data_IF_334038516637
#
_entry.id   IF_334038516637
#
_cell.length_a   1.000
_cell.length_b   1.000
_cell.length_c   1.000
_cell.angle_alpha   90.00
_cell.angle_beta   90.00
_cell.angle_gamma   90.00
#
_symmetry.space_group_name_H-M   'P 1'
#
loop_
_entity.id
_entity.type
_entity.pdbx_description
1 polymer ?
#
# COMPACT_ATOMS: atom_id res chain seq x y z
N UNK A 1 -6.67 23.18 -23.68
CA UNK A 1 -6.88 24.33 -22.40
C UNK A 1 -7.12 23.79 -21.50
N UNK A 2 -6.40 22.29 -20.56
CA UNK A 2 -6.75 21.56 -19.66
C UNK A 2 -7.10 22.24 -18.50
N UNK A 3 -8.30 22.65 -18.07
CA UNK A 3 -8.05 22.87 -16.61
C UNK A 3 -7.75 22.12 -15.54
N UNK A 4 -6.92 22.55 -14.96
CA UNK A 4 -6.51 21.83 -13.87
C UNK A 4 -7.11 21.85 -12.59
N UNK A 5 -7.86 20.97 -12.45
CA UNK A 5 -8.89 20.21 -11.41
C UNK A 5 -8.10 20.58 -9.87
N UNK A 6 -8.40 21.35 -9.37
CA UNK A 6 -8.36 21.41 -7.80
C UNK A 6 -7.51 20.42 -7.04
N UNK A 7 -6.40 19.94 -6.89
CA UNK A 7 -5.87 18.78 -6.60
C UNK A 7 -6.32 18.19 -4.95
N UNK A 8 -7.32 18.67 -4.10
CA UNK A 8 -7.40 18.77 -3.03
C UNK A 8 -8.63 17.20 -2.86
N UNK A 9 -9.48 17.44 -3.59
CA UNK A 9 -10.33 16.13 -3.65
C UNK A 9 -9.94 15.17 -5.08
N UNK A 10 -9.07 15.06 -5.22
CA UNK A 10 -8.32 14.21 -6.35
C UNK A 10 -8.46 12.49 -5.22
N UNK A 11 -9.42 12.04 -5.65
CA UNK A 11 -9.63 10.30 -5.24
C UNK A 11 -8.12 9.58 -5.76
N UNK A 12 -7.83 8.55 -5.03
CA UNK A 12 -6.84 7.59 -5.37
C UNK A 12 -7.17 6.16 -4.52
N UNK A 13 -6.54 5.10 -5.81
CA UNK A 13 -6.81 3.80 -5.45
C UNK A 13 -5.54 3.27 -4.73
N UNK A 14 -5.85 2.36 -3.53
CA UNK A 14 -4.51 1.67 -2.98
C UNK A 14 -4.92 -0.06 -3.02
N UNK A 15 -3.71 -0.92 -3.60
CA UNK A 15 -4.66 -2.09 -3.58
C UNK A 15 -3.22 -3.32 -3.20
N UNK A 16 -3.26 -3.64 -2.06
CA UNK A 16 -2.53 -4.81 -1.84
C UNK A 16 -2.60 -6.09 -2.28
N UNK A 17 -1.46 -6.49 -3.27
CA UNK A 17 -0.79 -7.41 -3.71
C UNK A 17 0.15 -8.88 -3.36
N UNK A 18 -0.03 -9.80 -3.55
CA UNK A 18 0.79 -11.00 -2.58
C UNK A 18 1.82 -11.40 -3.37
N UNK A 19 3.39 -11.75 -3.26
CA UNK A 19 3.91 -12.96 -3.84
C UNK A 19 4.21 -13.40 -3.14
N UNK A 20 4.24 -15.03 -3.51
CA UNK A 20 4.92 -16.27 -2.92
C UNK A 20 6.07 -16.25 -3.02
N UNK A 21 6.95 -16.35 -1.95
CA UNK A 21 8.41 -16.83 -1.97
C UNK A 21 8.75 -18.27 -1.85
N UNK A 22 8.25 -18.68 -1.01
CA UNK A 22 8.43 -19.62 -0.42
C UNK A 22 7.28 -20.51 0.64
N UNK A 23 7.89 -21.36 1.38
CA UNK A 23 7.03 -22.36 2.06
C UNK A 23 6.60 -21.51 3.73
N UNK A 24 5.36 -20.45 3.47
CA UNK A 24 5.33 -19.11 4.61
C UNK A 24 5.84 -17.86 4.56
N UNK A 25 6.51 -17.92 3.26
CA UNK A 25 6.97 -16.66 3.03
C UNK A 25 6.73 -15.73 1.81
N UNK A 26 6.76 -14.74 1.87
CA UNK A 26 5.61 -13.51 1.07
C UNK A 26 6.04 -12.33 1.16
N UNK A 27 5.80 -11.59 -0.05
CA UNK A 27 5.86 -10.61 0.04
C UNK A 27 4.66 -9.49 -0.31
N UNK A 28 4.18 -9.01 -0.02
CA UNK A 28 2.95 -7.94 0.00
C UNK A 28 3.22 -6.85 -0.72
N UNK A 29 2.67 -6.24 -1.92
CA UNK A 29 3.05 -5.17 -2.56
C UNK A 29 1.91 -3.61 -2.54
N UNK A 30 1.95 -2.95 -1.98
CA UNK A 30 0.84 -1.91 -1.73
C UNK A 30 1.41 -1.56 -2.52
N UNK A 31 0.55 -0.62 -3.86
CA UNK A 31 0.51 -0.12 -5.16
C UNK A 31 -0.76 1.05 -5.16
N UNK A 32 -0.65 2.24 -5.67
CA UNK A 32 -1.21 3.42 -5.86
C UNK A 32 -1.01 4.23 -7.01
N UNK A 33 -2.49 4.18 -7.41
CA UNK A 33 -2.89 5.28 -8.50
C UNK A 33 -3.97 5.70 -8.59
N UNK A 34 -4.04 6.89 -9.52
CA UNK A 34 -5.61 7.60 -9.69
C UNK A 34 -6.96 7.04 -9.85
N UNK A 35 -6.76 5.83 -11.04
CA UNK A 35 -7.43 4.91 -11.39
C UNK A 35 -7.17 3.56 -11.12
N UNK A 36 -8.41 2.95 -10.95
CA UNK A 36 -8.55 1.12 -11.66
C UNK A 36 -7.56 0.76 -12.00
N UNK A 37 -7.71 1.13 -13.63
CA UNK A 37 -7.07 0.63 -14.54
C UNK A 37 -5.32 0.52 -14.99
N UNK A 38 -4.97 1.69 -14.14
CA UNK A 38 -4.09 1.41 -14.09
C UNK A 38 -3.19 0.35 -13.24
N UNK A 39 -4.13 0.38 -12.06
CA UNK A 39 -3.55 -0.96 -11.33
C UNK A 39 -3.98 -2.28 -11.31
N UNK A 40 -4.44 -1.96 -12.43
CA UNK A 40 -4.87 -3.44 -13.30
C UNK A 40 -4.07 -3.99 -14.27
N UNK A 41 -3.98 -2.63 -15.27
CA UNK A 41 -2.60 -3.40 -16.09
C UNK A 41 -1.49 -3.71 -15.24
N UNK A 42 -1.10 -2.78 -14.35
CA UNK A 42 0.23 -3.29 -13.79
C UNK A 42 0.16 -4.68 -13.18
N UNK A 43 -0.52 -5.27 -12.61
CA UNK A 43 -0.97 -6.82 -11.88
C UNK A 43 -0.88 -7.46 -13.01
N UNK A 44 -1.16 -7.28 -14.19
CA UNK A 44 -1.86 -7.90 -15.34
C UNK A 44 0.11 -8.27 -16.14
N UNK A 45 0.39 -6.97 -16.05
CA UNK A 45 2.10 -7.00 -17.03
C UNK A 45 2.80 -7.52 -16.11
N UNK A 46 3.00 -7.73 -14.66
CA UNK A 46 4.07 -7.17 -13.74
C UNK A 46 3.83 -8.72 -12.96
N UNK A 47 2.94 -8.73 -12.52
CA UNK A 47 1.88 -9.56 -11.00
C UNK A 47 1.26 -10.81 -11.72
N UNK A 48 0.76 -11.16 -12.84
CA UNK A 48 -0.29 -12.06 -13.15
C UNK A 48 -0.92 -13.31 -12.49
N UNK A 49 0.32 -13.82 -11.83
CA UNK A 49 -0.56 -14.76 -10.98
C UNK A 49 -0.88 -14.54 -9.42
N UNK A 50 -1.43 -13.71 -9.30
CA UNK A 50 -1.76 -12.88 -8.21
C UNK A 50 -2.97 -13.21 -7.83
N UNK A 51 -3.47 -13.51 -6.46
CA UNK A 51 -5.03 -13.30 -5.76
C UNK A 51 -4.73 -11.43 -5.30
N UNK A 52 -5.82 -10.68 -5.71
CA UNK A 52 -6.22 -9.40 -5.04
C UNK A 52 -6.67 -10.08 -3.40
N UNK A 53 -6.58 -9.08 -2.68
CA UNK A 53 -7.00 -9.04 -1.26
C UNK A 53 -7.42 -8.37 -0.36
N UNK A 54 -7.07 -7.09 -0.67
CA UNK A 54 -7.59 -5.62 -0.30
C UNK A 54 -7.39 -4.35 -1.06
N UNK A 55 -8.30 -3.36 -0.99
CA UNK A 55 -8.19 -2.50 -2.09
C UNK A 55 -8.36 -1.00 -0.60
N UNK A 56 -8.16 0.28 -0.90
CA UNK A 56 -8.55 1.37 -0.06
C UNK A 56 -8.95 2.03 -0.87
N UNK A 57 -9.72 3.44 -0.88
CA UNK A 57 -9.79 4.83 -1.69
C UNK A 57 -9.75 5.27 -0.56
N UNK A 58 -9.16 6.68 -1.20
CA UNK A 58 -8.46 8.13 -0.77
C UNK A 58 -8.25 9.06 -0.85
N UNK A 59 -8.17 10.54 -0.63
CA UNK A 59 -7.57 11.39 -0.93
C UNK A 59 -6.50 11.34 0.17
N UNK A 60 -5.08 12.20 -0.61
CA UNK A 60 -4.48 12.63 0.45
C UNK A 60 -4.53 13.52 1.29
N UNK A 61 -4.76 13.72 2.52
CA UNK A 61 -4.54 14.86 3.76
C UNK A 61 -3.40 15.64 3.77
N UNK A 62 -3.62 16.81 3.55
CA UNK A 62 -3.07 18.02 3.08
C UNK A 62 -2.31 18.08 4.55
N UNK A 63 -0.82 18.28 4.89
CA UNK A 63 -0.06 17.89 5.92
C UNK A 63 0.07 19.27 6.66
N UNK A 64 -0.23 19.95 7.48
CA UNK A 64 -0.24 21.37 8.05
C UNK A 64 1.08 21.61 8.80
N UNK A 65 2.11 20.58 8.79
CA UNK A 65 3.45 20.96 9.51
C UNK A 65 4.43 21.04 8.39
N UNK A 66 4.33 22.38 7.99
CA UNK A 66 5.85 23.14 7.37
C UNK A 66 7.24 22.68 7.35
N UNK A 67 7.39 21.81 8.32
CA UNK A 67 8.78 21.79 8.58
C UNK A 67 9.17 20.19 7.59
N UNK A 68 8.15 19.44 7.17
CA UNK A 68 8.32 18.36 6.44
C UNK A 68 8.17 18.37 4.78
N UNK A 69 8.02 19.73 4.66
CA UNK A 69 7.75 19.89 2.46
C UNK A 69 8.56 20.55 1.84
N UNK A 70 9.64 19.40 1.46
CA UNK A 70 10.25 19.42 0.53
C UNK A 70 9.79 18.54 -0.37
N UNK A 71 8.70 17.38 0.13
CA UNK A 71 8.17 16.30 -0.91
C UNK A 71 6.97 16.24 -1.10
N UNK A 72 5.99 17.17 -0.05
CA UNK A 72 4.64 17.43 -0.41
C UNK A 72 3.65 15.78 0.09
N UNK A 73 2.25 16.52 0.23
CA UNK A 73 1.53 15.08 0.96
C UNK A 73 2.14 13.60 0.57
N UNK A 74 1.96 12.82 1.27
CA UNK A 74 2.47 11.34 1.42
C UNK A 74 1.06 10.67 1.90
N UNK A 75 1.26 9.18 1.84
CA UNK A 75 0.82 8.40 2.33
C UNK A 75 1.89 7.16 2.97
N UNK A 76 1.33 6.62 4.10
CA UNK A 76 2.51 6.12 4.74
C UNK A 76 1.41 5.17 5.40
N UNK A 77 2.59 4.08 5.56
CA UNK A 77 1.77 2.63 6.36
C UNK A 77 2.71 2.53 7.48
N UNK A 78 1.73 2.78 8.65
CA UNK A 78 2.51 1.88 9.89
C UNK A 78 2.29 0.65 10.13
N UNK A 79 3.41 0.38 10.74
CA UNK A 79 3.95 -1.10 11.16
C UNK A 79 4.08 -0.77 13.06
N UNK A 80 3.98 -0.11 13.59
CA UNK A 80 4.22 -0.04 15.20
C UNK A 80 2.77 -0.32 15.85
N UNK A 81 1.91 -0.14 14.98
CA UNK A 81 0.58 -0.23 15.67
C UNK A 81 -0.09 -1.45 16.45
N UNK A 82 -0.43 -1.54 17.65
CA UNK A 82 -0.78 -3.09 18.18
C UNK A 82 -2.10 -3.57 17.54
N UNK A 83 -1.67 -4.92 17.28
CA UNK A 83 -2.63 -5.42 16.91
C UNK A 83 -3.79 -6.51 17.37
N UNK A 84 -4.91 -6.11 17.17
CA UNK A 84 -6.53 -7.00 17.75
C UNK A 84 -6.07 -8.52 18.30
N UNK A 85 -5.58 -8.88 16.72
CA UNK A 85 -5.71 -10.18 16.57
C UNK A 85 -3.84 -10.74 17.39
N UNK A 86 -3.30 -12.17 17.82
CA UNK A 86 -1.93 -12.41 17.90
C UNK A 86 -1.44 -12.02 16.74
N UNK A 87 -0.35 -12.16 16.51
CA UNK A 87 0.67 -11.89 15.62
C UNK A 87 1.90 -12.96 15.61
N UNK A 88 2.26 -13.76 16.86
CA UNK A 88 3.10 -14.34 17.30
C UNK A 88 3.82 -15.42 16.07
N UNK A 89 4.90 -15.47 16.25
CA UNK A 89 5.71 -15.95 15.11
C UNK A 89 5.68 -15.63 13.47
N UNK A 90 5.02 -14.59 13.02
CA UNK A 90 4.87 -13.74 12.18
C UNK A 90 5.63 -12.70 12.11
N UNK A 91 6.62 -12.50 11.42
CA UNK A 91 7.52 -11.55 10.64
C UNK A 91 7.14 -10.86 9.57
N UNK A 92 6.85 -9.08 9.93
CA UNK A 92 5.98 -8.55 8.70
C UNK A 92 7.23 -7.24 9.29
N UNK A 93 7.81 -6.71 7.66
CA UNK A 93 8.69 -5.99 7.64
C UNK A 93 8.56 -5.41 6.48
N UNK A 94 8.00 -3.60 6.35
CA UNK A 94 8.07 -2.95 5.40
C UNK A 94 9.58 -2.72 4.59
N UNK A 95 9.66 -2.81 3.59
CA UNK A 95 11.17 -2.94 2.84
C UNK A 95 12.22 -1.63 3.07
N UNK A 96 10.88 -0.47 3.37
CA UNK A 96 11.82 1.12 3.80
C UNK A 96 11.15 1.57 5.01
N UNK A 97 11.73 2.43 5.26
CA UNK A 97 11.23 2.86 7.01
C UNK A 97 11.79 4.06 6.88
N UNK A 98 10.97 5.57 6.96
CA UNK A 98 8.98 5.47 7.11
C UNK A 98 8.41 4.43 5.65
N UNK A 99 7.59 3.92 5.56
CA UNK A 99 6.99 3.22 4.36
C UNK A 99 6.13 4.22 3.44
N UNK A 100 6.47 4.76 3.16
CA UNK A 100 6.10 6.40 2.52
C UNK A 100 6.25 6.25 1.35
N UNK A 101 4.50 6.51 0.60
CA UNK A 101 4.05 7.02 -0.69
C UNK A 101 3.84 8.36 -1.46
N UNK A 102 4.24 9.33 -2.06
CA UNK A 102 4.61 10.43 -2.49
C UNK A 102 3.86 10.90 -3.72
N UNK A 103 2.82 11.49 -3.09
CA UNK A 103 1.54 12.22 -4.22
C UNK A 103 1.60 12.32 -5.30
N UNK A 104 3.42 13.22 -5.04
CA UNK A 104 4.09 14.01 -6.30
C UNK A 104 4.37 12.41 -7.90
N UNK A 105 4.81 11.54 -6.94
CA UNK A 105 5.34 10.24 -7.62
C UNK A 105 4.17 9.57 -8.29
N UNK A 106 2.68 9.74 -7.46
CA UNK A 106 1.89 8.96 -7.65
C UNK A 106 1.37 9.78 -9.03
N UNK A 107 1.26 11.30 -8.95
CA UNK A 107 0.71 12.17 -10.20
C UNK A 107 1.20 11.99 -11.35
N UNK A 108 2.17 11.58 -11.48
CA UNK A 108 3.43 11.58 -12.63
C UNK A 108 2.88 9.78 -13.01
N UNK A 109 2.31 8.99 -12.65
CA UNK A 109 2.02 8.08 -13.26
C UNK A 109 1.69 7.66 -14.32
N UNK A 110 2.33 7.64 -15.92
CA UNK A 110 1.40 7.37 -17.15
C UNK A 110 2.27 8.71 -18.17
N UNK A 111 3.24 9.68 -16.91
CA UNK A 111 3.89 10.33 -17.98
C UNK A 111 4.97 9.59 -18.76
N UNK A 112 5.54 10.53 -19.43
CA UNK A 112 7.19 9.82 -20.01
C UNK A 112 7.84 9.70 -18.64
N UNK A 113 8.45 8.20 -18.99
CA UNK A 113 9.39 8.30 -18.06
C UNK A 113 8.99 7.42 -16.76
N UNK A 114 7.47 7.53 -16.40
CA UNK A 114 6.87 7.19 -15.37
C UNK A 114 5.36 5.87 -15.95
N UNK A 115 5.73 5.11 -16.30
CA UNK A 115 4.52 4.05 -17.00
C UNK A 115 3.97 3.22 -15.55
N UNK A 116 4.85 3.61 -14.17
CA UNK A 116 4.57 2.10 -13.26
C UNK A 116 3.49 3.10 -11.92
N UNK A 117 2.92 2.33 -11.26
CA UNK A 117 2.46 2.90 -10.26
C UNK A 117 3.40 2.73 -8.85
N UNK A 118 3.57 4.12 -8.42
CA UNK A 118 4.66 4.08 -7.41
C UNK A 118 4.18 2.54 -6.26
N UNK A 119 4.86 2.04 -5.55
CA UNK A 119 4.39 0.88 -4.74
C UNK A 119 5.58 0.81 -3.59
N UNK A 120 4.96 -0.06 -2.57
CA UNK A 120 5.80 -0.01 -1.04
C UNK A 120 5.91 -1.61 -1.34
N UNK A 121 6.77 -2.31 -1.06
CA UNK A 121 6.72 -3.90 -0.57
C UNK A 121 7.45 -4.23 1.02
N UNK A 122 6.32 -5.21 1.58
CA UNK A 122 6.25 -5.51 3.12
C UNK A 122 6.58 -6.92 2.76
N UNK A 123 8.10 -7.37 3.53
CA UNK A 123 8.47 -8.73 3.72
C UNK A 123 7.33 -9.89 4.52
N UNK A 124 6.86 -10.70 4.12
CA UNK A 124 5.71 -11.64 5.27
C UNK A 124 6.17 -12.90 5.67
N UNK A 125 6.77 -13.25 6.54
CA UNK A 125 6.95 -14.82 6.50
C UNK A 125 6.91 -15.22 8.04
N UNK A 126 6.21 -16.54 8.32
CA UNK A 126 6.11 -17.36 9.40
C UNK A 126 7.41 -18.04 9.79
N UNK A 127 7.34 -18.20 11.35
CA UNK A 127 8.84 -18.67 11.84
C UNK A 127 8.12 -19.88 12.63
N UNK A 128 8.52 -21.31 12.94
CA UNK A 128 8.04 -22.64 13.54
C UNK A 128 6.64 -22.23 14.51
N UNK A 129 6.84 -20.98 15.57
CA UNK A 129 6.04 -21.00 16.22
C UNK A 129 5.10 -20.01 15.80
N UNK A 130 4.84 -19.60 15.27
CA UNK A 130 3.49 -18.98 13.58
C UNK A 130 2.23 -19.32 14.74
N UNK A 131 1.13 -18.48 15.10
CA UNK A 131 -0.42 -18.96 14.72
C UNK A 131 -0.42 -19.06 13.51
N UNK A 132 -1.61 -20.04 13.57
CA UNK A 132 -2.29 -20.61 12.45
C UNK A 132 -2.76 -19.20 11.33
N UNK A 133 -3.32 -18.47 11.81
CA UNK A 133 -3.88 -17.37 10.96
C UNK A 133 -3.72 -16.16 11.39
N UNK A 134 -2.42 -15.27 10.58
CA UNK A 134 -2.36 -13.61 10.23
C UNK A 134 -3.28 -13.06 10.34
N UNK A 135 -3.44 -12.41 11.17
CA UNK A 135 -4.56 -10.66 10.37
C UNK A 135 -3.99 -9.84 10.60
N UNK A 136 -3.59 -8.96 10.31
CA UNK A 136 -2.04 -8.17 10.08
C UNK A 136 -3.02 -6.26 9.60
N UNK A 137 -3.92 -5.50 10.61
CA UNK A 137 -4.03 -4.33 10.28
C UNK A 137 -2.92 -3.24 10.04
N UNK A 138 -3.11 -2.69 8.92
CA UNK A 138 -1.92 -1.72 8.07
C UNK A 138 -2.88 -0.29 8.53
N UNK A 139 -2.49 0.88 9.45
CA UNK A 139 -3.10 1.94 9.87
C UNK A 139 -2.54 2.86 8.42
N UNK A 140 -3.08 3.58 7.91
CA UNK A 140 -2.61 4.19 6.93
C UNK A 140 -2.80 6.31 7.60
N UNK A 141 -1.41 6.93 7.37
CA UNK A 141 -1.27 7.89 7.72
C UNK A 141 -1.68 9.12 6.82
N UNK A 142 -1.51 10.46 6.37
CA UNK A 142 -1.61 11.44 5.73
C UNK A 142 -2.36 11.13 4.66
N UNK A 143 -3.47 10.70 4.84
CA UNK A 143 -5.12 10.33 4.02
C UNK A 143 -6.11 10.11 4.86
N UNK A 144 -7.61 10.77 3.75
CA UNK A 144 -8.58 10.63 4.20
C UNK A 144 -9.02 9.42 3.56
N UNK A 145 -9.60 8.27 4.30
CA UNK A 145 -10.13 7.08 3.92
C UNK A 145 -12.20 7.52 3.26
N UNK A 146 -11.82 7.91 1.62
CA UNK A 146 -13.05 8.19 0.89
C UNK A 146 -14.02 6.99 0.57
N UNK A 147 -13.80 5.88 0.62
CA UNK A 147 -14.44 4.16 0.93
C UNK A 147 -13.49 3.21 0.98
N UNK A 148 -14.30 2.45 1.79
CA UNK A 148 -14.37 0.99 1.73
C UNK A 148 -12.80 0.51 2.34
N UNK A 149 -12.85 -0.26 3.29
CA UNK A 149 -11.42 -1.03 3.53
C UNK A 149 -10.73 -0.68 4.82
N UNK A 150 -10.40 -1.71 5.30
CA UNK A 150 -9.40 -1.60 6.44
C UNK A 150 -7.83 -2.50 5.45
N UNK A 151 -6.93 -1.51 5.30
CA UNK A 151 -5.67 -2.10 4.97
C UNK A 151 -4.85 -3.18 5.29
N UNK A 152 -4.92 -4.84 5.29
CA UNK A 152 -4.52 -6.17 6.47
C UNK A 152 -3.56 -6.76 5.66
N UNK A 153 -2.81 -7.24 6.02
CA UNK A 153 -2.51 -8.79 5.78
C UNK A 153 -2.93 -9.90 6.35
N UNK A 154 -3.51 -10.50 5.59
CA UNK A 154 -4.06 -12.12 6.04
C UNK A 154 -3.12 -13.01 5.42
N UNK A 155 -2.84 -14.25 6.03
CA UNK A 155 -1.98 -15.10 5.80
C UNK A 155 -2.94 -16.67 6.66
N UNK A 156 -2.86 -17.84 6.26
CA UNK A 156 -2.88 -19.04 6.99
C UNK A 156 -1.46 -19.75 6.63
N UNK A 157 -1.00 -20.16 7.66
CA UNK A 157 0.45 -21.17 7.46
C UNK A 157 -0.08 -22.36 6.54
N UNK A 158 0.71 -22.58 5.84
CA UNK A 158 0.75 -24.19 4.86
C UNK A 158 1.83 -25.00 5.75
#
# INVERSE_FOLDING_TARGET
MATGGSGRDTKYWGWLLYEEKGLNEYVAIFIVAKDVDTLSDYRDRKHPKRGYHSSISFTFAQQQDSTLTSRGDYIELKFDTPQVKATTGWIIKPDTVPCRIYRSDVDKVGTPGYPDPRSSSISVHATPDAVLRLKYTIPLEGVVVTGGGTLYIGRTLR
#
